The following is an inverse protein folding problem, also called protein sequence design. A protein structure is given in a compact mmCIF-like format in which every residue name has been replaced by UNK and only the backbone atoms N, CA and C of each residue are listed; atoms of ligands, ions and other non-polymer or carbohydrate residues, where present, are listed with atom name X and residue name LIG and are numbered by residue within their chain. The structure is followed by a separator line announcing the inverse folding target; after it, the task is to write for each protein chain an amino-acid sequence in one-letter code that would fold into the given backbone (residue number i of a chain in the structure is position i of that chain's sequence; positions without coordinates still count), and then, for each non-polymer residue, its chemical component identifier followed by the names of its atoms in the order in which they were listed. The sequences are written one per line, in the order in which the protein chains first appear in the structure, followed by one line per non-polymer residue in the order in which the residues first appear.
data_IF_600985837527
#
_entry.id   IF_600985837527
#
_cell.length_a   1.000
_cell.length_b   1.000
_cell.length_c   1.000
_cell.angle_alpha   90.00
_cell.angle_beta   90.00
_cell.angle_gamma   90.00
#
_symmetry.space_group_name_H-M   'P 1'
#
loop_
_entity.id
_entity.type
_entity.pdbx_description
1 polymer ?
#
# COMPACT_ATOMS: atom_id res chain seq x y z
N UNK A 1 -26.16 -11.43 -1.14
CA UNK A 1 -25.96 -10.62 -0.14
C UNK A 1 -24.27 -9.90 0.42
N UNK A 2 -24.74 -9.07 1.32
CA UNK A 2 -24.33 -7.19 1.06
C UNK A 2 -22.88 -7.63 1.36
N UNK A 3 -22.08 -6.74 0.52
CA UNK A 3 -20.99 -5.95 0.83
C UNK A 3 -20.72 -5.32 2.65
N UNK A 4 -20.13 -5.84 3.35
CA UNK A 4 -20.01 -5.68 4.21
C UNK A 4 -20.09 -3.88 4.96
N UNK A 5 -20.54 -3.15 5.24
CA UNK A 5 -20.80 -2.06 5.65
C UNK A 5 -19.70 -1.37 6.28
N UNK A 6 -18.62 -0.72 5.66
CA UNK A 6 -17.52 -0.07 6.75
C UNK A 6 -18.00 1.26 7.15
N UNK A 7 -17.86 0.82 9.06
CA UNK A 7 -18.46 2.20 9.60
C UNK A 7 -17.26 2.88 10.07
N UNK A 8 -17.53 4.32 9.46
CA UNK A 8 -16.58 5.18 9.74
C UNK A 8 -17.08 6.67 10.57
N UNK A 9 -16.28 6.79 12.06
CA UNK A 9 -16.62 7.61 13.03
C UNK A 9 -16.32 9.05 12.31
N UNK A 10 -17.09 10.00 11.66
CA UNK A 10 -16.66 11.00 11.45
C UNK A 10 -16.65 12.32 12.54
N UNK A 11 -15.97 12.68 12.62
CA UNK A 11 -15.02 13.74 13.98
C UNK A 11 -14.67 15.25 13.00
N UNK A 12 -16.07 15.68 12.86
CA UNK A 12 -16.16 16.94 11.95
C UNK A 12 -16.36 18.13 12.74
N UNK A 13 -16.24 19.27 12.44
CA UNK A 13 -16.81 20.01 13.15
C UNK A 13 -17.88 21.21 12.38
N UNK A 14 -17.33 20.78 10.59
CA UNK A 14 -17.89 21.48 9.95
C UNK A 14 -19.23 20.69 9.19
N UNK A 15 -20.75 21.12 9.68
CA UNK A 15 -21.81 20.29 8.58
C UNK A 15 -21.61 20.55 7.58
N UNK A 16 -21.22 21.16 7.28
CA UNK A 16 -20.76 21.19 5.08
C UNK A 16 -19.85 19.92 4.78
N UNK A 17 -18.85 19.81 5.37
CA UNK A 17 -18.02 18.77 5.15
C UNK A 17 -18.64 17.78 5.42
N UNK A 18 -19.37 17.48 6.71
CA UNK A 18 -19.92 16.29 6.67
C UNK A 18 -20.68 15.68 5.59
N UNK A 19 -21.87 16.71 4.81
CA UNK A 19 -22.50 16.45 3.64
C UNK A 19 -22.17 16.37 2.63
N UNK A 20 -20.34 17.21 2.38
CA UNK A 20 -19.28 16.57 1.18
C UNK A 20 -19.25 15.50 1.40
N UNK A 21 -18.51 14.49 2.52
CA UNK A 21 -18.26 13.72 3.05
C UNK A 21 -19.15 12.17 2.49
N UNK A 22 -19.95 12.81 3.00
CA UNK A 22 -21.70 11.81 2.75
C UNK A 22 -21.63 11.63 1.03
N UNK A 23 -21.68 12.95 0.26
CA UNK A 23 -21.92 12.82 -0.76
C UNK A 23 -20.27 12.12 -1.44
N UNK A 24 -19.37 12.19 -1.22
CA UNK A 24 -18.21 11.71 -1.51
C UNK A 24 -18.02 9.87 -1.31
N UNK A 25 -18.77 9.73 -0.44
CA UNK A 25 -18.66 8.29 -0.30
C UNK A 25 -19.75 7.31 -0.80
N UNK A 26 -20.31 7.99 -1.41
CA UNK A 26 -21.40 7.48 -2.27
C UNK A 26 -22.55 6.44 -1.57
N UNK A 27 -23.49 5.57 -1.95
CA UNK A 27 -24.59 4.42 -1.60
C UNK A 27 -23.67 2.88 -1.59
N UNK A 28 -23.66 2.79 -0.88
CA UNK A 28 -22.98 1.28 -0.89
C UNK A 28 -22.08 0.19 -0.03
N UNK A 29 -21.13 1.12 0.20
CA UNK A 29 -20.05 0.20 1.12
C UNK A 29 -19.85 0.68 2.69
N UNK A 30 -19.80 2.27 2.47
CA UNK A 30 -19.65 3.07 3.89
C UNK A 30 -21.32 3.63 4.81
N UNK A 31 -20.81 3.62 6.66
CA UNK A 31 -21.72 4.04 7.17
C UNK A 31 -21.29 5.08 7.54
N UNK A 32 -21.16 6.50 7.72
CA UNK A 32 -20.80 7.34 8.74
C UNK A 32 -21.91 7.57 9.54
N UNK A 33 -21.27 7.38 10.75
CA UNK A 33 -21.49 8.17 12.23
C UNK A 33 -20.56 9.58 12.79
N UNK A 34 -21.51 10.46 12.88
CA UNK A 34 -20.87 11.57 13.34
C UNK A 34 -20.78 11.27 15.02
N UNK A 35 -19.39 11.61 15.18
CA UNK A 35 -19.04 11.39 16.64
C UNK A 35 -18.59 13.14 17.24
N UNK A 36 -19.12 13.44 18.27
CA UNK A 36 -18.98 14.52 19.24
C UNK A 36 -17.62 14.77 19.12
N UNK A 37 -17.00 15.93 18.46
CA UNK A 37 -15.58 17.01 19.32
C UNK A 37 -15.07 17.30 20.50
N UNK A 38 -16.29 17.06 21.05
CA UNK A 38 -16.08 17.81 22.83
C UNK A 38 -15.08 16.60 23.26
N UNK A 39 -14.04 16.87 24.00
CA UNK A 39 -12.89 16.22 24.06
C UNK A 39 -13.24 15.57 25.80
N UNK A 40 -14.35 15.93 26.43
CA UNK A 40 -14.76 15.25 27.35
C UNK A 40 -15.76 13.98 27.01
N UNK A 41 -16.57 14.47 26.00
CA UNK A 41 -17.52 13.26 25.23
C UNK A 41 -17.05 12.42 24.38
N UNK A 42 -15.97 12.58 23.73
CA UNK A 42 -15.27 12.31 22.88
C UNK A 42 -14.69 10.91 22.88
N UNK A 43 -14.03 10.74 24.38
CA UNK A 43 -13.41 9.35 24.60
C UNK A 43 -14.41 8.36 25.32
N UNK A 44 -15.54 9.21 25.83
CA UNK A 44 -16.78 8.45 26.46
C UNK A 44 -17.92 7.56 24.97
N UNK A 45 -17.94 8.22 23.98
CA UNK A 45 -18.71 8.26 22.72
C UNK A 45 -17.89 7.56 21.66
N UNK A 46 -16.86 7.64 21.72
CA UNK A 46 -15.22 6.53 20.88
C UNK A 46 -15.26 5.57 21.96
N UNK A 47 -14.97 4.80 22.92
CA UNK A 47 -14.96 3.74 23.66
C UNK A 47 -16.37 2.77 23.79
N UNK A 48 -17.37 3.84 23.57
CA UNK A 48 -18.69 2.98 23.51
C UNK A 48 -19.09 2.43 22.06
N UNK A 49 -18.82 3.09 21.12
CA UNK A 49 -18.65 2.95 19.86
C UNK A 49 -17.74 2.06 18.91
N UNK A 50 -16.35 2.06 19.80
CA UNK A 50 -15.18 1.78 19.56
C UNK A 50 -15.61 0.58 18.83
N UNK A 51 -16.62 -0.61 19.07
CA UNK A 51 -16.53 -1.91 18.58
C UNK A 51 -17.26 -2.13 17.13
N UNK A 52 -17.62 -0.91 17.32
CA UNK A 52 -18.31 -1.05 15.70
C UNK A 52 -18.06 -0.11 14.36
N UNK A 53 -16.75 0.70 14.82
CA UNK A 53 -16.12 1.36 13.82
C UNK A 53 -15.21 0.69 13.34
N UNK A 54 -15.07 0.98 12.27
CA UNK A 54 -13.98 0.58 11.26
C UNK A 54 -12.41 1.43 11.03
N UNK A 55 -13.19 2.76 10.82
CA UNK A 55 -12.14 3.76 10.50
C UNK A 55 -12.55 5.36 11.08
N UNK A 56 -11.72 6.34 11.01
CA UNK A 56 -12.07 7.37 11.81
C UNK A 56 -11.82 8.61 10.67
N UNK A 57 -12.69 9.42 10.20
CA UNK A 57 -12.42 11.02 9.61
C UNK A 57 -12.39 12.02 10.50
N UNK A 58 -11.30 12.65 10.81
CA UNK A 58 -10.80 13.87 11.50
C UNK A 58 -10.91 15.16 10.89
N UNK A 59 -11.42 16.57 10.98
CA UNK A 59 -11.16 17.81 10.78
C UNK A 59 -9.89 18.10 11.59
N UNK A 60 -8.77 18.68 10.36
CA UNK A 60 -7.20 19.03 11.11
C UNK A 60 -7.85 19.91 12.22
N UNK A 61 -7.39 20.27 12.75
CA UNK A 61 -7.02 20.91 14.36
C UNK A 61 -8.46 20.53 14.86
N UNK A 62 -9.32 19.82 14.90
CA UNK A 62 -10.43 19.21 16.26
C UNK A 62 -9.90 18.82 17.13
N UNK A 63 -8.57 17.66 16.98
CA UNK A 63 -7.93 17.16 18.37
C UNK A 63 -6.67 17.69 18.77
N UNK A 64 -6.52 18.17 19.80
CA UNK A 64 -5.24 18.65 20.85
C UNK A 64 -4.38 17.40 21.40
N UNK A 65 -3.44 18.09 21.39
CA UNK A 65 -2.39 17.16 21.73
C UNK A 65 -2.48 16.06 22.68
N UNK A 66 -2.90 16.81 23.96
CA UNK A 66 -3.44 15.54 25.07
C UNK A 66 -4.64 14.82 25.02
N UNK A 67 -5.66 15.14 24.04
CA UNK A 67 -6.61 14.01 23.68
C UNK A 67 -6.07 12.67 22.73
N UNK A 68 -5.07 13.17 22.43
CA UNK A 68 -4.17 12.14 21.44
C UNK A 68 -3.12 10.93 22.07
N UNK A 69 -2.45 11.88 23.17
CA UNK A 69 -2.06 11.07 23.90
C UNK A 69 -2.99 9.97 24.72
N UNK A 70 -3.75 10.23 24.85
CA UNK A 70 -5.35 9.71 26.37
C UNK A 70 -5.53 8.35 25.03
N UNK A 71 -6.03 9.00 23.49
CA UNK A 71 -5.97 8.28 22.81
C UNK A 71 -4.98 6.72 22.86
N UNK A 72 -3.98 7.10 22.71
CA UNK A 72 -2.74 6.16 22.75
C UNK A 72 -2.87 5.49 23.95
N UNK A 73 -2.46 6.15 24.80
CA UNK A 73 -2.26 5.37 26.22
C UNK A 73 -3.46 4.34 26.36
N UNK A 74 -4.70 4.53 25.98
CA UNK A 74 -5.94 3.72 25.77
C UNK A 74 -6.31 2.77 24.79
N UNK A 75 -5.18 2.47 23.96
CA UNK A 75 -5.36 1.58 22.63
C UNK A 75 -6.31 2.01 21.47
N UNK A 76 -7.10 3.01 21.60
CA UNK A 76 -8.13 3.19 20.76
C UNK A 76 -7.48 3.69 19.33
N UNK A 77 -6.89 3.56 18.91
CA UNK A 77 -6.20 3.98 17.41
C UNK A 77 -6.83 2.92 16.57
N UNK A 78 -7.75 3.71 15.36
CA UNK A 78 -8.59 3.53 14.27
C UNK A 78 -7.71 3.79 13.19
N UNK A 79 -7.67 2.98 11.94
CA UNK A 79 -7.35 3.72 10.72
C UNK A 79 -8.01 5.13 10.86
N UNK A 80 -7.02 6.05 10.37
CA UNK A 80 -8.10 7.42 10.16
C UNK A 80 -7.52 8.49 9.00
N UNK A 81 -8.19 9.32 8.23
CA UNK A 81 -8.31 9.99 7.19
C UNK A 81 -8.68 11.57 7.56
N UNK A 82 -7.22 12.55 7.67
CA UNK A 82 -7.42 13.79 8.22
C UNK A 82 -8.42 14.60 7.04
N UNK A 83 -8.99 15.70 6.94
CA UNK A 83 -9.38 16.19 6.01
C UNK A 83 -8.70 17.49 6.45
N UNK A 84 -7.83 17.96 5.46
CA UNK A 84 -6.80 19.59 5.49
C UNK A 84 -5.73 20.02 4.53
N UNK A 85 -5.04 20.85 5.17
CA UNK A 85 -4.02 20.59 4.47
C UNK A 85 -2.95 19.74 4.82
N UNK A 86 -2.25 18.72 3.49
CA UNK A 86 -1.17 18.03 3.68
C UNK A 86 0.11 19.11 4.10
N UNK A 87 0.40 18.87 5.42
CA UNK A 87 1.37 20.01 6.05
C UNK A 87 2.77 18.99 6.24
N UNK A 88 2.12 17.30 6.16
CA UNK A 88 3.07 16.30 6.26
C UNK A 88 3.36 16.31 7.78
N UNK A 89 2.92 16.69 9.05
CA UNK A 89 3.27 16.70 10.12
C UNK A 89 1.67 15.36 10.60
N UNK A 90 2.12 14.13 11.15
CA UNK A 90 1.33 13.39 11.93
C UNK A 90 0.32 13.80 13.01
N UNK A 91 -0.61 14.39 12.80
CA UNK A 91 -1.82 14.89 13.81
C UNK A 91 -2.34 13.44 14.85
N UNK A 92 -2.12 12.40 14.36
CA UNK A 92 -3.00 11.39 14.85
C UNK A 92 -1.91 10.00 15.02
N UNK A 93 -1.82 9.21 13.85
CA UNK A 93 -0.89 7.89 14.07
C UNK A 93 0.19 8.13 12.46
N UNK A 94 1.34 7.48 12.65
CA UNK A 94 1.94 6.92 11.35
C UNK A 94 1.60 6.69 10.60
N UNK A 95 0.43 5.74 10.14
CA UNK A 95 -0.23 5.25 9.38
C UNK A 95 -1.64 6.58 8.63
N UNK A 96 -2.20 7.44 9.36
CA UNK A 96 -2.84 8.45 9.04
C UNK A 96 -2.83 8.91 7.05
N UNK A 97 -3.59 8.95 6.47
CA UNK A 97 -3.64 9.55 5.34
C UNK A 97 -4.56 11.46 5.70
N UNK A 98 -3.56 11.97 4.80
CA UNK A 98 -4.14 13.27 4.49
C UNK A 98 -4.76 13.57 3.47
N UNK A 99 -6.40 14.17 3.13
CA UNK A 99 -6.88 14.43 2.44
C UNK A 99 -7.55 15.64 2.19
N UNK A 100 -7.20 16.74 1.12
CA UNK A 100 -7.83 18.15 1.11
C UNK A 100 -9.47 18.18 1.04
N UNK A 101 -9.49 19.12 1.33
CA UNK A 101 -11.27 19.25 1.28
C UNK A 101 -11.97 19.48 -0.53
N UNK A 102 -10.99 19.53 -1.48
CA UNK A 102 -11.17 19.87 -2.83
C UNK A 102 -11.55 18.24 -3.21
N UNK A 103 -10.08 17.39 -2.33
CA UNK A 103 -10.51 16.10 -3.15
C UNK A 103 -11.04 14.72 -2.53
N UNK A 104 -12.25 15.22 -1.63
CA UNK A 104 -13.40 14.61 -0.98
C UNK A 104 -13.88 13.40 -1.88
N UNK A 105 -13.90 13.36 -3.26
CA UNK A 105 -14.08 12.61 -4.25
C UNK A 105 -13.31 11.39 -4.34
N UNK A 106 -12.07 11.11 -3.53
CA UNK A 106 -11.09 10.25 -3.79
C UNK A 106 -11.12 9.30 -2.19
N UNK A 107 -12.42 10.33 -0.81
CA UNK A 107 -12.10 9.79 0.08
C UNK A 107 -12.46 7.72 0.46
N UNK A 108 -13.58 7.41 -0.58
CA UNK A 108 -13.23 5.71 -0.43
C UNK A 108 -11.98 5.25 -0.74
N UNK A 109 -11.41 5.66 -1.45
CA UNK A 109 -9.84 5.19 -2.05
C UNK A 109 -9.20 5.37 -0.51
N UNK A 110 -9.00 6.87 -0.31
CA UNK A 110 -7.97 7.07 1.00
C UNK A 110 -8.43 6.37 1.96
N UNK A 111 -9.88 5.97 2.47
CA UNK A 111 -10.39 5.07 3.36
C UNK A 111 -9.74 3.82 3.46
N UNK A 112 -9.95 3.13 2.28
CA UNK A 112 -9.04 1.92 2.34
C UNK A 112 -8.02 1.69 1.75
N UNK A 113 -6.86 3.04 1.25
CA UNK A 113 -5.58 3.21 1.91
C UNK A 113 -5.34 3.29 3.41
N UNK A 114 -6.12 4.20 3.56
CA UNK A 114 -6.26 3.87 5.43
C UNK A 114 -5.75 3.01 6.10
N UNK A 115 -6.89 2.08 5.98
CA UNK A 115 -7.29 0.75 6.08
C UNK A 115 -5.71 -0.22 6.32
N UNK A 116 -5.60 0.10 5.17
CA UNK A 116 -4.56 -1.21 4.62
C UNK A 116 -3.09 -0.51 5.21
N UNK A 117 -2.36 0.42 5.09
CA UNK A 117 -1.74 1.19 5.68
C UNK A 117 -1.31 0.86 7.58
N UNK A 118 -2.49 0.67 7.86
CA UNK A 118 -2.69 0.72 8.98
C UNK A 118 -2.84 -0.65 9.89
N UNK A 119 -3.24 -1.77 8.92
CA UNK A 119 -2.72 -3.22 9.21
C UNK A 119 -1.56 -3.90 8.86
N UNK A 120 -0.71 -2.89 7.57
CA UNK A 120 0.57 -3.15 7.03
C UNK A 120 1.21 -2.31 8.58
N UNK A 121 1.40 -1.38 8.92
CA UNK A 121 1.93 -0.86 10.00
C UNK A 121 1.89 -1.73 11.45
N UNK A 122 0.83 -1.82 11.76
CA UNK A 122 0.27 -3.05 12.97
C UNK A 122 1.32 -4.13 13.26
N UNK A 123 0.91 -4.76 11.57
CA UNK A 123 2.05 -6.13 11.72
C UNK A 123 3.39 -6.34 12.00
N UNK A 124 3.91 -4.84 11.10
CA UNK A 124 5.71 -4.51 11.85
C UNK A 124 5.67 -4.26 13.46
N UNK A 125 4.58 -3.64 13.86
CA UNK A 125 4.87 -3.16 15.63
C UNK A 125 4.50 -4.02 16.45
N UNK A 126 3.63 -4.99 16.43
CA UNK A 126 3.57 -6.67 16.90
C UNK A 126 4.76 -7.17 17.33
N UNK A 127 5.88 -6.78 16.45
CA UNK A 127 6.71 -7.98 16.34
C UNK A 127 7.40 -7.25 17.68
N UNK A 128 7.24 -5.80 18.40
CA UNK A 128 8.33 -5.29 19.20
C UNK A 128 7.67 -4.96 20.25
N UNK A 129 6.18 -5.12 20.79
CA UNK A 129 5.62 -4.91 21.95
C UNK A 129 4.72 -5.63 22.53
N UNK A 130 4.39 -6.17 23.66
CA UNK A 130 3.67 -7.41 24.22
C UNK A 130 2.72 -6.12 24.93
N UNK A 131 1.13 -6.17 25.39
CA UNK A 131 0.08 -5.97 26.36
C UNK A 131 -0.72 -4.93 25.51
N UNK A 132 -0.58 -4.34 24.59
CA UNK A 132 -2.15 -3.78 24.20
C UNK A 132 -2.60 -4.64 22.94
N UNK A 133 -1.72 -5.44 22.38
CA UNK A 133 -1.56 -6.55 21.31
C UNK A 133 -3.02 -7.07 21.04
N UNK A 134 -4.42 -7.29 22.09
CA UNK A 134 -5.73 -8.27 22.10
C UNK A 134 -6.62 -7.40 21.53
N UNK A 135 -6.81 -6.17 21.65
CA UNK A 135 -7.59 -5.37 21.20
C UNK A 135 -7.39 -4.78 19.70
N UNK A 136 -5.69 -4.51 19.56
CA UNK A 136 -5.24 -4.38 18.34
C UNK A 136 -5.76 -5.29 17.57
N UNK A 137 -5.70 -6.59 17.50
CA UNK A 137 -5.77 -7.99 16.79
C UNK A 137 -7.35 -7.98 16.56
N UNK A 138 -8.15 -8.11 17.37
CA UNK A 138 -9.45 -8.33 17.37
C UNK A 138 -10.25 -7.06 15.93
N UNK A 139 -9.73 -6.33 15.90
CA UNK A 139 -10.07 -5.21 14.96
C UNK A 139 -9.27 -5.33 14.06
N UNK A 140 -8.45 -5.78 13.71
CA UNK A 140 -7.09 -6.21 12.73
C UNK A 140 -7.91 -7.47 11.74
N UNK A 141 -8.50 -8.81 12.61
CA UNK A 141 -8.81 -10.17 11.91
C UNK A 141 -10.45 -9.19 11.68
N UNK A 142 -11.28 -8.54 12.73
CA UNK A 142 -12.38 -7.66 11.46
C UNK A 142 -12.22 -7.11 10.17
N UNK A 143 -11.23 -6.32 10.22
CA UNK A 143 -11.06 -5.96 9.09
C UNK A 143 -10.57 -6.48 8.40
N UNK A 144 -9.46 -7.86 8.42
CA UNK A 144 -9.63 -8.76 7.34
C UNK A 144 -10.53 -9.97 6.87
N UNK A 145 -11.33 -10.10 7.83
CA UNK A 145 -12.61 -11.18 6.88
C UNK A 145 -13.21 -10.02 6.51
N UNK A 146 -13.63 -8.82 6.94
CA UNK A 146 -14.59 -8.30 5.69
C UNK A 146 -14.43 -7.45 4.66
N UNK A 147 -12.81 -7.42 4.97
CA UNK A 147 -12.15 -7.02 3.37
C UNK A 147 -12.09 -8.23 2.44
N UNK A 148 -11.96 -9.46 3.05
CA UNK A 148 -11.85 -10.59 2.00
C UNK A 148 -10.51 -10.58 1.63
N UNK A 149 -8.99 -10.43 2.64
CA UNK A 149 -7.84 -10.88 1.61
C UNK A 149 -7.52 -11.87 1.86
N UNK A 150 -8.09 -12.84 1.33
CA UNK A 150 -7.96 -14.54 1.10
C UNK A 150 -7.85 -14.71 -0.70
N UNK A 151 -6.57 -14.89 -0.64
CA UNK A 151 -6.11 -15.15 -2.23
C UNK A 151 -4.97 -15.75 -2.70
N UNK A 152 -5.11 -16.25 -3.04
CA UNK A 152 -3.76 -16.85 -3.39
C UNK A 152 -2.70 -16.43 -4.31
N UNK A 153 -1.47 -16.34 -3.62
CA UNK A 153 -0.57 -15.69 -3.72
C UNK A 153 0.79 -16.47 -4.63
N UNK A 154 1.14 -16.03 -5.33
CA UNK A 154 2.72 -16.49 -5.85
C UNK A 154 3.20 -17.13 -4.62
N UNK A 155 3.68 -18.19 -4.48
CA UNK A 155 4.70 -18.46 -3.28
C UNK A 155 6.08 -18.32 -3.65
N UNK A 156 6.42 -16.48 -3.33
CA UNK A 156 7.74 -16.71 -3.63
C UNK A 156 8.63 -17.12 -2.09
N UNK A 157 9.94 -17.66 -2.22
CA UNK A 157 10.49 -17.94 -1.54
C UNK A 157 11.15 -16.35 -0.22
N UNK A 158 10.65 -17.10 0.71
CA UNK A 158 10.84 -15.69 1.66
C UNK A 158 13.02 -15.79 2.01
N UNK A 159 13.38 -16.72 1.55
CA UNK A 159 14.78 -17.37 2.33
C UNK A 159 15.51 -16.52 1.01
N UNK A 160 14.85 -16.32 -0.45
CA UNK A 160 15.87 -16.20 -1.27
C UNK A 160 15.72 -14.66 -1.45
N UNK A 161 14.86 -13.27 -0.32
CA UNK A 161 15.00 -12.37 -0.72
C UNK A 161 15.94 -12.07 -0.63
N UNK A 162 16.21 -10.25 -1.27
CA UNK A 162 17.56 -9.57 -1.67
C UNK A 162 17.77 -9.52 0.90
N UNK A 163 16.90 -9.03 1.89
CA UNK A 163 17.30 -9.07 2.87
C UNK A 163 17.28 -9.83 3.94
N UNK A 164 17.32 -11.23 3.41
CA UNK A 164 17.43 -12.62 3.70
C UNK A 164 19.06 -13.25 3.52
N UNK A 165 19.48 -12.85 2.47
CA UNK A 165 20.59 -13.27 1.94
C UNK A 165 21.81 -13.21 2.87
N UNK A 166 22.70 -13.56 2.52
CA UNK A 166 24.06 -13.64 3.47
C UNK A 166 24.74 -12.07 2.25
N UNK A 167 25.44 -11.36 3.11
CA UNK A 167 26.56 -10.31 2.24
C UNK A 167 26.94 -11.06 0.81
N UNK A 168 27.57 -12.19 0.81
CA UNK A 168 28.19 -12.60 -0.71
C UNK A 168 26.75 -13.03 -1.24
N UNK A 169 26.08 -13.60 -1.01
CA UNK A 169 24.56 -13.90 -1.57
C UNK A 169 24.50 -12.37 -2.33
N UNK A 170 23.91 -11.67 -1.64
CA UNK A 170 23.40 -10.50 -2.05
C UNK A 170 24.29 -9.57 -3.17
N UNK A 171 25.29 -9.57 -2.63
CA UNK A 171 26.81 -8.96 -3.78
C UNK A 171 26.76 -9.48 -4.99
N UNK A 172 26.62 -11.05 -4.91
CA UNK A 172 26.32 -11.52 -6.49
C UNK A 172 24.84 -11.42 -6.96
N UNK A 173 23.89 -11.29 -6.36
CA UNK A 173 22.21 -11.10 -6.92
C UNK A 173 22.52 -9.41 -7.36
N UNK A 174 23.13 -8.81 -6.93
CA UNK A 174 23.18 -7.51 -7.32
C UNK A 174 23.94 -7.10 -8.33
N UNK A 175 25.02 -8.16 -8.56
CA UNK A 175 26.01 -8.29 -9.39
C UNK A 175 25.19 -8.69 -11.30
N UNK A 176 24.58 -9.47 -11.05
CA UNK A 176 23.49 -10.46 -11.74
C UNK A 176 23.03 -9.41 -11.90
N UNK A 177 22.01 -8.39 -11.36
CA UNK A 177 20.67 -7.53 -12.15
C UNK A 177 21.77 -6.90 -12.23
N UNK A 178 22.90 -6.21 -11.83
CA UNK A 178 23.57 -5.11 -12.43
C UNK A 178 24.07 -5.55 -14.49
N UNK A 179 24.60 -7.12 -14.36
CA UNK A 179 24.82 -7.06 -15.78
C UNK A 179 23.39 -7.47 -16.45
N UNK A 180 22.29 -8.18 -15.74
CA UNK A 180 21.28 -7.88 -16.96
C UNK A 180 20.44 -6.63 -17.24
N UNK A 181 20.43 -5.40 -16.51
CA UNK A 181 20.04 -4.41 -16.76
C UNK A 181 21.09 -3.63 -17.42
N UNK A 182 22.59 -3.92 -17.26
CA UNK A 182 23.33 -3.54 -18.80
C UNK A 182 22.96 -3.75 -19.75
N UNK A 183 22.72 -5.41 -19.93
CA UNK A 183 22.53 -5.77 -21.44
C UNK A 183 21.25 -5.71 -22.06
N UNK A 184 19.98 -5.21 -21.08
CA UNK A 184 19.13 -4.45 -21.14
C UNK A 184 19.39 -2.90 -21.80
N UNK A 185 20.34 -1.94 -21.07
CA UNK A 185 20.53 -1.01 -21.73
C UNK A 185 21.24 -1.02 -23.24
N UNK A 186 22.07 -2.01 -23.18
CA UNK A 186 22.55 -1.90 -24.89
C UNK A 186 21.69 -2.66 -25.69
N UNK A 187 21.05 -3.36 -25.50
CA UNK A 187 19.78 -3.72 -26.54
C UNK A 187 18.59 -2.96 -26.56
N UNK A 188 18.13 -1.79 -25.85
CA UNK A 188 17.32 -1.24 -25.72
C UNK A 188 16.64 -0.24 -27.09
N UNK A 189 17.78 0.51 -27.53
CA UNK A 189 17.74 1.07 -28.87
C UNK A 189 17.91 0.63 -29.91
N UNK A 190 18.42 -0.81 -29.94
CA UNK A 190 19.34 -1.86 -31.11
C UNK A 190 18.13 -2.83 -31.29
N UNK A 191 17.52 -3.44 -30.61
CA UNK A 191 17.02 -4.55 -31.16
C UNK A 191 15.91 -4.73 -29.58
N UNK A 192 14.41 -4.38 -29.95
CA UNK A 192 13.33 -4.36 -29.50
C UNK A 192 13.02 -5.61 -28.90
N UNK A 193 13.48 -6.85 -29.46
CA UNK A 193 13.03 -8.41 -29.02
C UNK A 193 14.38 -8.67 -28.02
N UNK A 194 15.54 -8.34 -28.18
CA UNK A 194 16.29 -8.43 -27.11
C UNK A 194 16.45 -7.69 -25.55
N UNK A 195 15.61 -6.48 -26.18
CA UNK A 195 15.13 -5.67 -24.83
C UNK A 195 13.98 -6.12 -24.21
N UNK A 196 13.01 -6.73 -24.71
CA UNK A 196 12.06 -7.33 -23.90
C UNK A 196 12.27 -8.39 -23.19
N UNK A 197 13.11 -9.53 -24.38
CA UNK A 197 13.87 -10.25 -23.10
C UNK A 197 14.88 -10.23 -21.83
N UNK A 198 14.78 -9.07 -22.41
CA UNK A 198 16.67 -8.43 -20.91
C UNK A 198 15.68 -7.85 -19.67
N UNK A 199 14.17 -7.39 -20.40
CA UNK A 199 13.36 -6.46 -19.35
C UNK A 199 12.46 -7.72 -18.49
N UNK A 200 12.13 -8.69 -19.24
CA UNK A 200 11.71 -9.64 -18.41
C UNK A 200 12.52 -10.45 -17.46
N UNK A 201 14.14 -10.70 -17.66
CA UNK A 201 14.77 -11.44 -17.35
C UNK A 201 15.47 -11.04 -15.82
N UNK A 202 15.38 -9.05 -16.04
CA UNK A 202 15.93 -8.37 -15.03
C UNK A 202 14.75 -8.19 -13.80
N UNK A 203 13.34 -8.40 -14.54
CA UNK A 203 12.44 -8.18 -13.57
C UNK A 203 11.53 -9.31 -12.98
N UNK A 204 12.39 -10.71 -13.53
CA UNK A 204 11.88 -11.62 -12.97
C UNK A 204 12.48 -12.13 -11.67
N UNK A 205 14.45 -11.80 -11.65
CA UNK A 205 14.88 -11.72 -10.43
C UNK A 205 14.57 -10.45 -9.91
N UNK A 206 14.01 -9.41 -10.32
CA UNK A 206 13.61 -8.23 -9.41
C UNK A 206 12.65 -8.90 -8.26
N UNK A 207 11.98 -9.29 -8.77
CA UNK A 207 10.30 -9.89 -7.89
C UNK A 207 10.47 -11.05 -7.33
N UNK A 208 11.20 -11.91 -7.54
CA UNK A 208 11.10 -13.02 -6.82
C UNK A 208 12.35 -13.38 -5.88
N UNK A 209 13.31 -11.91 -5.47
CA UNK A 209 14.19 -11.48 -4.41
C UNK A 209 13.71 -10.34 -3.76
N UNK A 210 12.65 -10.05 -4.09
CA UNK A 210 11.89 -8.71 -3.48
C UNK A 210 12.83 -7.50 -3.31
N UNK A 211 13.25 -7.27 -4.59
CA UNK A 211 14.03 -6.24 -4.54
C UNK A 211 13.30 -4.63 -4.93
N UNK A 212 13.84 -3.64 -3.51
CA UNK A 212 12.95 -2.23 -3.72
C UNK A 212 13.62 -1.47 -4.93
N UNK A 213 12.31 -0.82 -5.50
CA UNK A 213 12.07 -0.02 -6.11
C UNK A 213 13.59 1.20 -6.46
N UNK A 214 13.51 1.08 -4.94
CA UNK A 214 14.91 2.18 -5.36
C UNK A 214 15.95 1.87 -5.33
N UNK A 215 16.43 0.31 -5.35
CA UNK A 215 17.08 0.08 -5.71
C UNK A 215 17.57 -0.41 -7.06
N UNK A 216 16.15 -0.06 -7.92
CA UNK A 216 16.37 -0.67 -9.61
C UNK A 216 17.30 1.13 -10.00
N UNK A 217 16.50 1.95 -9.23
CA UNK A 217 16.71 3.33 -10.25
C UNK A 217 18.22 3.66 -9.62
N UNK A 218 18.68 3.08 -8.33
CA UNK A 218 20.24 2.84 -8.19
C UNK A 218 21.24 2.21 -9.14
N UNK A 219 20.86 0.91 -9.56
CA UNK A 219 21.75 0.14 -10.50
C UNK A 219 21.28 1.07 -12.09
N UNK A 220 20.06 1.82 -12.23
CA UNK A 220 20.15 2.52 -13.38
C UNK A 220 21.25 3.59 -13.54
N UNK A 221 21.10 4.54 -12.23
CA UNK A 221 21.97 5.96 -12.18
C UNK A 221 22.94 5.63 -12.08
N UNK A 222 23.76 4.09 -11.38
CA UNK A 222 25.25 3.72 -11.17
C UNK A 222 25.63 3.39 -12.91
N UNK A 223 24.73 2.98 -13.60
CA UNK A 223 25.12 2.30 -14.79
C UNK A 223 25.38 3.74 -15.83
N UNK A 224 24.66 4.71 -15.75
CA UNK A 224 24.86 5.90 -16.41
C UNK A 224 25.66 6.84 -16.25
N UNK A 225 25.99 7.05 -14.68
CA UNK A 225 27.33 7.84 -14.67
C UNK A 225 28.36 6.96 -15.02
N UNK A 226 28.56 5.54 -14.92
CA UNK A 226 29.85 4.74 -15.24
C UNK A 226 30.07 5.22 -16.58
N UNK A 227 28.57 4.81 -17.52
CA UNK A 227 29.10 5.50 -18.93
C UNK A 227 29.69 6.78 -19.05
N UNK A 228 29.03 7.77 -18.78
CA UNK A 228 28.73 9.58 -18.78
C UNK A 228 30.55 9.57 -18.86
N UNK A 229 31.15 8.68 -17.45
CA UNK A 229 32.58 9.28 -17.18
C UNK A 229 33.54 8.63 -18.33
N UNK A 230 33.33 6.98 -18.53
CA UNK A 230 33.93 6.61 -20.23
C UNK A 230 33.93 7.28 -21.35
N UNK A 231 32.66 7.51 -21.46
CA UNK A 231 32.28 8.54 -22.64
C UNK A 231 33.23 9.74 -22.83
N UNK A 232 32.81 10.64 -21.41
CA UNK A 232 34.00 11.86 -21.18
C UNK A 232 35.82 11.65 -21.31
N UNK A 233 35.96 10.12 -20.97
CA UNK A 233 37.52 10.17 -21.14
C UNK A 233 37.86 9.60 -22.75
N UNK A 234 36.90 8.66 -23.28
CA UNK A 234 36.80 9.01 -24.78
C UNK A 234 36.77 10.17 -25.50
N UNK A 235 36.18 11.17 -24.94
CA UNK A 235 36.00 12.83 -25.84
C UNK A 235 34.46 12.74 -26.51
N UNK A 236 33.38 11.64 -26.28
CA UNK A 236 32.66 11.57 -26.71
C UNK A 236 31.51 12.29 -25.85
N UNK A 237 30.03 13.33 -26.68
CA UNK A 237 28.97 13.60 -26.08
C UNK A 237 28.38 12.60 -25.28
N UNK A 238 27.53 12.68 -23.97
CA UNK A 238 27.38 11.85 -22.90
C UNK A 238 25.68 12.28 -23.01
N UNK A 239 25.11 13.52 -24.01
CA UNK A 239 23.97 13.86 -23.80
C UNK A 239 22.71 12.78 -23.89
N UNK A 240 22.93 12.00 -24.79
CA UNK A 240 21.98 10.80 -25.51
C UNK A 240 21.85 9.73 -24.22
N UNK A 241 22.23 9.61 -23.06
CA UNK A 241 22.63 8.90 -21.98
C UNK A 241 21.04 9.53 -21.41
N UNK A 242 20.42 10.57 -21.37
CA UNK A 242 19.18 11.02 -21.13
C UNK A 242 18.01 10.25 -21.79
N UNK A 243 17.89 9.30 -22.75
CA UNK A 243 17.08 8.65 -23.36
C UNK A 243 16.75 7.40 -22.81
N UNK A 244 17.43 7.04 -22.51
CA UNK A 244 17.44 6.15 -20.83
C UNK A 244 16.46 6.06 -19.88
N UNK A 245 16.08 7.13 -19.56
CA UNK A 245 15.21 7.12 -19.05
C UNK A 245 14.06 6.67 -19.50
N UNK A 246 13.49 6.34 -20.53
CA UNK A 246 12.29 5.43 -21.14
C UNK A 246 12.74 4.27 -20.75
N UNK A 247 14.26 3.50 -21.07
CA UNK A 247 14.18 2.58 -20.16
C UNK A 247 14.24 1.97 -18.85
N UNK A 248 13.91 3.22 -18.17
CA UNK A 248 14.07 2.78 -16.40
C UNK A 248 12.33 2.85 -15.95
N UNK A 249 11.62 3.79 -17.19
CA UNK A 249 10.56 3.76 -17.03
C UNK A 249 9.16 2.35 -17.26
N UNK A 250 10.21 2.43 -18.38
CA UNK A 250 9.66 0.35 -18.72
C UNK A 250 10.10 -0.36 -18.16
N UNK A 251 11.27 -0.34 -17.80
CA UNK A 251 11.41 -1.55 -16.36
C UNK A 251 10.27 -1.11 -15.22
N UNK A 252 10.34 0.12 -14.62
CA UNK A 252 9.13 -0.01 -13.88
C UNK A 252 7.64 0.10 -13.63
N UNK A 253 7.25 0.56 -14.99
CA UNK A 253 6.18 -0.04 -15.73
C UNK A 253 5.97 -1.70 -15.18
N UNK A 254 7.03 -2.36 -15.67
CA UNK A 254 6.91 -4.15 -15.82
C UNK A 254 6.65 -4.67 -14.69
N UNK A 255 7.75 -4.00 -13.73
CA UNK A 255 7.74 -4.54 -12.21
C UNK A 255 6.62 -3.80 -11.54
N UNK A 256 5.80 -3.08 -11.86
CA UNK A 256 4.54 -2.47 -11.12
C UNK A 256 3.09 -3.27 -11.58
N UNK A 257 3.07 -4.40 -13.32
CA UNK A 257 2.29 -4.64 -13.34
C UNK A 257 2.70 -6.01 -13.08
N UNK A 258 3.87 -6.72 -12.81
CA UNK A 258 3.86 -7.89 -12.34
C UNK A 258 3.34 -7.90 -10.67
N UNK A 259 3.90 -6.58 -9.66
CA UNK A 259 3.42 -6.73 -8.30
C UNK A 259 1.79 -7.13 -8.72
N UNK A 260 1.48 -6.03 -9.38
CA UNK A 260 -0.74 -5.69 -9.82
C UNK A 260 -0.87 -7.40 -9.81
N UNK A 261 -0.57 -7.71 -10.85
CA UNK A 261 -0.72 -9.70 -11.17
C UNK A 261 -0.81 -10.06 -10.08
N UNK A 262 0.65 -9.95 -9.30
CA UNK A 262 0.66 -10.86 -7.97
C UNK A 262 -0.57 -10.76 -6.95
N UNK A 263 -1.24 -9.68 -7.17
CA UNK A 263 -2.30 -9.51 -6.10
C UNK A 263 -3.13 -10.02 -6.83
N UNK A 264 -4.14 -11.45 -6.26
CA UNK A 264 -5.01 -12.21 -6.98
C UNK A 264 -5.73 -11.05 -6.78
N UNK A 265 -6.98 -11.16 -7.92
CA UNK A 265 -7.98 -10.31 -8.20
C UNK A 265 -8.74 -10.39 -6.44
N UNK A 266 -9.57 -9.00 -6.23
CA UNK A 266 -10.65 -9.27 -4.76
C UNK A 266 -11.71 -10.25 -5.13
N UNK A 267 -12.01 -11.22 -4.37
CA UNK A 267 -12.77 -12.46 -4.37
C UNK A 267 -14.05 -11.36 -4.86
N UNK A 268 -14.38 -11.49 -6.13
CA UNK A 268 -15.54 -11.55 -6.57
C UNK A 268 -16.99 -12.24 -6.29
N UNK A 269 -16.98 -12.29 -5.08
CA UNK A 269 -18.35 -13.38 -4.45
C UNK A 269 -17.19 -14.81 -3.95
N UNK A 270 -17.30 -15.36 -2.99
CA UNK A 270 -17.30 -16.71 -2.53
C UNK A 270 -18.35 -17.04 -3.18
N UNK A 271 -19.29 -16.69 -4.87
CA UNK A 271 -20.07 -17.46 -5.21
C UNK A 271 -19.99 -18.38 -6.31
N UNK A 272 -18.02 -18.46 -6.41
CA UNK A 272 -17.38 -19.16 -7.84
C UNK A 272 -17.12 -20.62 -7.15
N UNK A 273 -16.84 -20.64 -5.77
CA UNK A 273 -16.68 -21.43 -5.40
C UNK A 273 -17.98 -22.97 -4.94
N UNK A 274 -19.13 -22.48 -4.91
CA UNK A 274 -20.11 -22.68 -4.19
C UNK A 274 -20.77 -23.39 -5.38
N UNK A 275 -20.90 -22.74 -6.17
CA UNK A 275 -21.37 -23.23 -7.70
C UNK A 275 -20.34 -24.53 -8.77
N UNK A 276 -19.22 -24.95 -8.38
CA UNK A 276 -18.42 -25.77 -8.62
C UNK A 276 -18.83 -26.95 -8.12
N UNK A 277 -19.00 -26.56 -6.60
CA UNK A 277 -19.53 -27.91 -5.58
C UNK A 277 -20.91 -28.75 -6.07
N UNK A 278 -21.81 -27.71 -6.24
CA UNK A 278 -23.07 -27.99 -6.28
C UNK A 278 -23.28 -28.51 -7.79
N UNK A 279 -22.28 -28.42 -9.09
CA UNK A 279 -22.65 -28.73 -10.17
C UNK A 279 -22.30 -30.16 -9.91
N UNK A 280 -21.68 -30.91 -9.03
CA UNK A 280 -21.12 -32.06 -9.00
C UNK A 280 -21.65 -33.04 -8.07
N UNK A 281 -22.61 -32.27 -7.98
CA UNK A 281 -23.86 -33.06 -7.18
C UNK A 281 -25.53 -33.20 -7.84
N UNK A 282 -25.35 -32.75 -8.62
CA UNK A 282 -26.14 -32.90 -9.59
C UNK A 282 -25.90 -34.23 -10.53
N UNK A 283 -24.84 -34.23 -11.12
CA UNK A 283 -24.55 -35.01 -11.82
C UNK A 283 -24.40 -36.45 -11.55
N UNK A 284 -24.52 -37.07 -10.30
CA UNK A 284 -24.74 -38.20 -9.94
C UNK A 284 -25.85 -38.76 -8.71
N UNK A 285 -27.29 -37.95 -9.39
CA UNK A 285 -28.28 -38.61 -8.91
C UNK A 285 -29.33 -38.78 -10.62
#
# INVERSE_FOLDING_TARGET
MEVPELVIGALLQNELLLDSCRLGLGEGRYGIRPISTDPNKLLAELQSCWDGLDGVLIEQGVLDGSSLDLLRAQGLMLPAVVIGAVNGQTTYHEAELHLPADQLAQLPYSLDAAVCSFLEKRVLKTAQQDHHAQRAWRLSQRLEERLGFLGVYYKRDPQLFLRNLSDAEQSELIQSLKRSYRDLLLSYFRDPAAANQAIESFINTAFFSDLPITKAVEIHMNLIDGWSKQLRLEGHQSEFLQDYRLALLDVMAHLCEMYRRSIPPEPLGSSARSKAADRLQEESS
#
